data_IF_455212219346
#
_entry.id   IF_455212219346
#
_cell.length_a   1.000
_cell.length_b   1.000
_cell.length_c   1.000
_cell.angle_alpha   90.00
_cell.angle_beta   90.00
_cell.angle_gamma   90.00
#
_symmetry.space_group_name_H-M   'P 1'
#
loop_
_entity.id
_entity.type
_entity.pdbx_description
1 polymer ?
#
# COMPACT_ATOMS: atom_id res chain seq x y z
N UNK A 1 3.95 1.94 -11.41
CA UNK A 1 4.76 1.77 -10.38
C UNK A 1 5.96 0.37 -10.54
N UNK A 2 7.17 0.32 -11.16
CA UNK A 2 7.58 -1.02 -11.75
C UNK A 2 7.80 -1.97 -10.84
N UNK A 3 8.97 -1.59 -10.06
CA UNK A 3 9.32 -2.42 -8.84
C UNK A 3 9.72 -1.46 -7.71
N UNK A 4 9.07 -2.34 -6.44
CA UNK A 4 9.59 -1.64 -5.26
C UNK A 4 9.96 -3.14 -4.20
N UNK A 5 10.80 -2.57 -3.58
CA UNK A 5 11.24 -3.45 -1.98
C UNK A 5 10.60 -3.22 -0.87
N UNK A 6 10.44 -4.19 -0.45
CA UNK A 6 10.28 -3.82 1.13
C UNK A 6 10.88 -4.71 2.21
N UNK A 7 11.37 -4.21 3.39
CA UNK A 7 12.01 -4.74 4.27
C UNK A 7 11.02 -4.77 5.68
N UNK A 8 10.83 -5.86 6.12
CA UNK A 8 9.43 -6.20 6.86
C UNK A 8 10.40 -6.51 7.90
N UNK A 9 10.25 -5.96 9.19
CA UNK A 9 11.40 -6.44 10.50
C UNK A 9 10.19 -6.23 11.86
N UNK A 10 10.08 -7.06 12.49
CA UNK A 10 9.48 -7.23 13.87
C UNK A 10 10.68 -8.49 14.87
N UNK A 11 10.12 -7.90 16.17
CA UNK A 11 11.51 -8.50 17.54
C UNK A 11 11.62 -9.84 16.81
N UNK A 12 11.09 -10.66 15.96
CA UNK A 12 11.81 -12.32 15.69
C UNK A 12 11.72 -12.50 14.32
N UNK A 13 11.36 -11.36 13.26
CA UNK A 13 11.31 -11.95 11.98
C UNK A 13 12.14 -10.60 11.66
N UNK A 14 12.43 -11.01 10.02
CA UNK A 14 13.35 -10.17 9.33
C UNK A 14 12.90 -10.54 7.96
N UNK A 15 12.70 -10.24 6.83
CA UNK A 15 11.77 -10.87 5.62
C UNK A 15 12.25 -9.62 4.53
N UNK A 16 12.79 -9.49 3.27
CA UNK A 16 12.73 -8.95 2.42
C UNK A 16 11.23 -9.26 1.45
N UNK A 17 10.59 -8.53 0.37
CA UNK A 17 9.47 -8.83 -0.15
C UNK A 17 9.81 -7.67 -1.73
N UNK A 18 9.58 -8.16 -2.59
CA UNK A 18 9.74 -7.39 -3.74
C UNK A 18 8.50 -7.45 -4.27
N UNK A 19 7.87 -6.21 -4.82
CA UNK A 19 6.50 -5.94 -5.73
C UNK A 19 6.78 -5.49 -6.96
N UNK A 20 6.22 -5.66 -7.99
CA UNK A 20 6.13 -5.09 -9.41
C UNK A 20 4.49 -4.93 -9.57
N UNK A 21 4.53 -4.28 -10.75
CA UNK A 21 3.43 -3.54 -11.68
C UNK A 21 4.17 -4.59 -12.73
N UNK A 22 3.74 -5.71 -13.33
CA UNK A 22 4.35 -6.66 -14.60
C UNK A 22 3.90 -5.89 -15.41
N UNK A 23 4.67 -5.11 -16.39
CA UNK A 23 4.56 -4.60 -17.73
C UNK A 23 4.27 -5.44 -18.98
N UNK A 24 3.55 -5.51 -19.84
CA UNK A 24 3.76 -6.45 -21.43
C UNK A 24 3.93 -5.34 -22.09
N UNK A 25 4.65 -5.81 -23.22
CA UNK A 25 5.54 -5.30 -24.32
C UNK A 25 3.66 -4.76 -25.29
N UNK A 26 2.63 -4.56 -25.02
CA UNK A 26 1.48 -3.96 -25.33
C UNK A 26 0.71 -3.59 -24.26
N UNK A 27 1.72 -3.11 -22.87
CA UNK A 27 0.57 -2.39 -21.99
C UNK A 27 0.97 -0.94 -22.57
N UNK A 28 -0.25 0.20 -22.23
CA UNK A 28 -0.92 1.10 -22.87
C UNK A 28 -0.85 1.44 -24.12
N UNK A 29 -0.99 -0.01 -25.10
CA UNK A 29 -1.51 0.38 -26.52
C UNK A 29 -3.05 -0.21 -26.62
N UNK A 30 -3.51 0.08 -27.54
CA UNK A 30 -5.03 0.13 -28.23
C UNK A 30 -5.14 -1.60 -28.00
N UNK A 31 -4.55 -2.35 -28.00
CA UNK A 31 -4.21 -3.87 -27.43
C UNK A 31 -4.67 -4.38 -26.18
N UNK A 32 -3.49 -3.73 -25.37
CA UNK A 32 -3.70 -3.87 -23.78
C UNK A 32 -3.42 -2.13 -23.14
N UNK A 33 -4.44 -1.61 -23.36
CA UNK A 33 -4.70 -0.22 -22.58
C UNK A 33 -4.42 -0.12 -21.07
N UNK A 34 -4.78 -0.90 -20.41
CA UNK A 34 -4.67 -0.71 -18.93
C UNK A 34 -3.84 -2.24 -17.86
N UNK A 35 -3.05 -2.37 -19.15
CA UNK A 35 -1.74 -3.95 -18.86
C UNK A 35 -2.37 -5.05 -17.69
N UNK A 36 -2.95 -5.38 -18.55
CA UNK A 36 -3.81 -6.44 -17.99
C UNK A 36 -3.00 -7.73 -18.05
N UNK A 37 -2.49 -8.10 -19.27
CA UNK A 37 -2.10 -9.13 -19.90
C UNK A 37 -0.85 -9.64 -19.22
N UNK A 38 0.29 -9.39 -18.93
CA UNK A 38 1.17 -9.29 -18.40
C UNK A 38 1.20 -9.42 -16.91
N UNK A 39 0.22 -9.20 -16.15
CA UNK A 39 -0.08 -9.92 -14.76
C UNK A 39 -0.90 -11.57 -14.70
N UNK A 40 -1.37 -11.52 -15.95
CA UNK A 40 -2.23 -12.93 -16.70
C UNK A 40 -0.40 -13.62 -16.69
N UNK A 41 -0.04 -13.45 -17.73
CA UNK A 41 1.07 -14.13 -17.80
C UNK A 41 1.85 -15.15 -16.67
N UNK A 42 2.24 -14.04 -15.62
CA UNK A 42 2.95 -13.53 -14.45
C UNK A 42 2.10 -14.96 -13.38
N UNK A 43 0.69 -14.93 -13.21
CA UNK A 43 0.07 -15.95 -12.80
C UNK A 43 0.34 -17.27 -12.82
N UNK A 44 -0.13 -17.32 -14.58
CA UNK A 44 0.09 -18.54 -15.51
C UNK A 44 1.47 -19.53 -14.95
N UNK A 45 2.17 -18.60 -15.09
CA UNK A 45 4.04 -19.25 -14.76
C UNK A 45 4.13 -19.12 -13.25
N UNK A 46 3.76 -18.95 -12.31
CA UNK A 46 3.80 -19.17 -11.03
C UNK A 46 2.97 -20.61 -10.41
N UNK A 47 1.75 -20.49 -11.60
CA UNK A 47 0.74 -21.74 -10.51
C UNK A 47 1.71 -22.99 -11.96
N UNK A 48 2.08 -22.96 -13.13
CA UNK A 48 2.58 -23.83 -13.82
C UNK A 48 3.87 -24.46 -13.26
N UNK A 49 4.63 -23.90 -12.02
CA UNK A 49 5.80 -23.76 -11.54
C UNK A 49 5.34 -23.83 -9.90
N UNK A 50 4.60 -23.97 -9.57
CA UNK A 50 4.16 -24.59 -8.39
C UNK A 50 4.14 -26.05 -8.19
N UNK A 51 4.45 -26.52 -6.89
CA UNK A 51 4.79 -28.06 -7.37
C UNK A 51 3.78 -28.36 -6.16
N UNK A 52 3.51 -29.94 -6.34
CA UNK A 52 2.60 -30.70 -5.95
C UNK A 52 2.28 -30.57 -4.29
N UNK A 53 3.23 -29.45 -3.59
CA UNK A 53 2.97 -29.20 -2.03
C UNK A 53 3.15 -27.68 -1.82
N UNK A 54 2.91 -26.60 -2.97
CA UNK A 54 2.93 -25.43 -3.01
C UNK A 54 1.22 -25.68 -2.65
N UNK A 55 1.53 -24.31 -1.66
CA UNK A 55 0.07 -23.45 -0.78
C UNK A 55 -0.52 -22.65 -2.13
N UNK A 56 -0.16 -22.49 -3.68
CA UNK A 56 -0.18 -21.65 -4.19
C UNK A 56 -1.52 -22.01 -5.26
N UNK A 57 -1.98 -20.81 -5.35
CA UNK A 57 -3.70 -21.07 -5.69
C UNK A 57 -4.54 -20.10 -6.66
N UNK A 58 -4.90 -20.43 -8.20
CA UNK A 58 -5.79 -19.35 -8.68
C UNK A 58 -7.09 -18.87 -8.90
N UNK A 59 -7.81 -19.67 -8.03
CA UNK A 59 -9.27 -19.31 -7.82
C UNK A 59 -9.39 -17.71 -7.32
N UNK A 60 -8.55 -17.63 -6.34
CA UNK A 60 -8.98 -16.07 -6.62
C UNK A 60 -8.78 -15.24 -7.32
N UNK A 61 -7.63 -15.57 -7.69
CA UNK A 61 -7.00 -14.98 -9.08
C UNK A 61 -8.25 -14.81 -10.44
N UNK A 62 -8.45 -15.79 -10.72
CA UNK A 62 -9.77 -15.93 -11.77
C UNK A 62 -10.87 -15.08 -11.56
N UNK A 63 -11.44 -15.48 -9.77
CA UNK A 63 -12.59 -14.48 -9.43
C UNK A 63 -12.63 -13.13 -9.28
N UNK A 64 -11.68 -12.65 -9.04
CA UNK A 64 -11.04 -10.93 -9.12
C UNK A 64 -10.87 -10.70 -10.44
N UNK A 65 -10.03 -11.09 -11.48
CA UNK A 65 -10.28 -11.06 -12.70
C UNK A 65 -11.23 -10.85 -13.36
N UNK A 66 -12.34 -11.80 -13.36
CA UNK A 66 -13.37 -11.69 -13.88
C UNK A 66 -14.20 -10.13 -13.20
N UNK A 67 -14.35 -10.15 -12.20
CA UNK A 67 -15.09 -8.55 -11.35
C UNK A 67 -14.23 -7.25 -11.80
N UNK A 68 -12.99 -7.55 -11.71
CA UNK A 68 -12.32 -6.77 -12.13
C UNK A 68 -11.45 -5.76 -12.99
N UNK A 69 -11.40 -6.58 -13.91
CA UNK A 69 -10.83 -6.55 -15.54
C UNK A 69 -11.85 -5.81 -16.59
N UNK A 70 -11.23 -5.30 -17.25
CA UNK A 70 -12.17 -4.26 -18.13
C UNK A 70 -11.44 -5.11 -19.66
N UNK A 71 -12.54 -4.55 -20.34
CA UNK A 71 -12.32 -5.09 -21.99
C UNK A 71 -11.49 -4.04 -22.94
N UNK A 72 -10.58 -4.00 -23.41
CA UNK A 72 -9.90 -2.96 -24.22
C UNK A 72 -10.91 -2.23 -25.11
N UNK A 73 -12.16 -2.64 -25.46
CA UNK A 73 -13.18 -1.95 -25.79
C UNK A 73 -13.79 -0.79 -25.65
N UNK A 74 -13.57 -0.91 -24.47
CA UNK A 74 -14.01 0.27 -23.88
C UNK A 74 -12.94 1.44 -23.01
N UNK A 75 -11.93 0.86 -23.76
CA UNK A 75 -11.00 2.41 -23.08
C UNK A 75 -10.80 3.52 -23.25
N UNK A 76 -11.75 4.14 -24.46
CA UNK A 76 -11.90 5.56 -24.74
C UNK A 76 -12.77 5.95 -23.93
N UNK A 77 -13.90 4.97 -23.83
CA UNK A 77 -15.02 5.96 -22.44
C UNK A 77 -14.62 5.57 -21.13
N UNK A 78 -13.58 5.23 -20.87
CA UNK A 78 -12.79 4.98 -19.39
C UNK A 78 -11.73 6.00 -19.65
N UNK A 79 -11.10 6.15 -20.41
CA UNK A 79 -9.63 7.00 -20.07
C UNK A 79 -10.73 8.39 -20.37
N UNK A 80 -11.63 8.87 -20.82
CA UNK A 80 -12.28 9.88 -20.91
C UNK A 80 -12.96 10.81 -19.59
N UNK A 81 -13.08 9.89 -18.83
CA UNK A 81 -13.93 10.21 -17.46
C UNK A 81 -12.56 10.17 -16.65
N UNK A 82 -11.54 9.73 -16.81
CA UNK A 82 -10.39 9.66 -15.77
C UNK A 82 -9.59 11.01 -15.00
N UNK A 83 -9.53 11.33 -14.08
CA UNK A 83 -8.91 12.53 -13.47
C UNK A 83 -7.49 12.56 -13.69
N UNK A 84 -7.06 14.15 -14.11
CA UNK A 84 -5.85 13.83 -14.76
C UNK A 84 -4.88 13.81 -13.85
N UNK A 85 -3.56 13.48 -13.88
CA UNK A 85 -2.58 12.23 -13.23
C UNK A 85 -3.12 10.95 -12.53
N UNK A 86 -4.44 10.39 -12.71
CA UNK A 86 -4.76 9.30 -12.07
C UNK A 86 -3.67 7.84 -12.76
N UNK A 87 -3.45 6.99 -12.21
CA UNK A 87 -3.04 6.07 -12.61
C UNK A 87 -3.94 5.28 -13.52
N UNK A 88 -3.16 4.03 -14.39
CA UNK A 88 -4.05 2.94 -15.14
C UNK A 88 -3.64 1.70 -14.47
N UNK A 89 -3.04 1.68 -13.82
CA UNK A 89 -2.56 0.46 -12.88
C UNK A 89 -4.18 -0.32 -12.79
N UNK A 90 -4.02 -1.90 -13.05
CA UNK A 90 -5.21 -2.64 -12.61
C UNK A 90 -4.63 -3.55 -11.39
N UNK A 91 -3.32 -4.19 -11.62
CA UNK A 91 -2.80 -5.20 -10.74
C UNK A 91 -1.03 -4.65 -10.50
N UNK A 92 -0.89 -5.11 -9.11
CA UNK A 92 0.51 -5.49 -8.86
C UNK A 92 0.66 -6.73 -8.17
N UNK A 93 1.57 -7.39 -8.14
CA UNK A 93 1.76 -8.71 -7.56
C UNK A 93 3.35 -8.51 -6.66
N UNK A 94 3.02 -9.13 -5.65
CA UNK A 94 4.37 -9.01 -4.65
C UNK A 94 4.56 -10.46 -4.40
N UNK A 95 5.98 -10.67 -3.61
CA UNK A 95 6.87 -12.21 -3.37
C UNK A 95 7.34 -11.43 -2.31
N UNK A 96 6.96 -12.36 -1.23
CA UNK A 96 7.39 -12.83 0.23
C UNK A 96 9.16 -13.43 -0.14
N UNK A 97 10.08 -13.30 0.18
CA UNK A 97 11.43 -13.95 -0.54
C UNK A 97 11.93 -14.37 1.25
N UNK A 98 10.69 -15.42 1.16
CA UNK A 98 10.29 -16.25 2.85
C UNK A 98 10.06 -17.63 2.50
N UNK A 99 10.63 -18.69 2.97
CA UNK A 99 10.80 -20.21 3.00
C UNK A 99 10.69 -20.80 1.95
N UNK A 100 10.18 -22.05 1.23
CA UNK A 100 10.55 -22.82 -0.13
C UNK A 100 9.23 -22.22 -1.17
N UNK A 101 8.02 -21.84 -0.81
CA UNK A 101 7.15 -21.54 -1.97
C UNK A 101 7.13 -19.76 -1.84
N UNK A 102 7.43 -19.48 -3.10
CA UNK A 102 6.92 -18.15 -3.09
C UNK A 102 5.56 -17.81 -3.48
N UNK A 103 4.98 -17.60 -2.28
CA UNK A 103 3.63 -17.36 -2.66
C UNK A 103 3.63 -16.31 -2.92
N UNK A 104 2.38 -15.54 -4.21
CA UNK A 104 2.31 -14.22 -4.65
C UNK A 104 0.82 -13.53 -3.28
N UNK A 105 1.39 -12.34 -3.61
CA UNK A 105 0.08 -11.35 -3.33
C UNK A 105 -0.25 -10.43 -3.94
N UNK A 106 -1.31 -10.39 -4.72
CA UNK A 106 -2.14 -9.97 -5.86
C UNK A 106 -2.71 -8.44 -4.83
N UNK A 107 -2.23 -7.51 -5.80
CA UNK A 107 -3.53 -6.54 -5.82
C UNK A 107 -4.35 -5.82 -6.61
N UNK A 108 -5.46 -5.72 -6.68
CA UNK A 108 -6.11 -5.12 -7.74
C UNK A 108 -6.91 -3.87 -7.40
N UNK A 109 -6.76 -3.01 -8.44
CA UNK A 109 -7.06 -1.22 -8.55
C UNK A 109 -8.85 -1.49 -9.20
N UNK A 110 -9.72 -0.89 -9.01
CA UNK A 110 -10.73 -0.91 -9.62
C UNK A 110 -11.49 -0.01 -10.21
N UNK A 111 -10.04 1.38 -10.09
CA UNK A 111 -10.16 2.23 -11.03
C UNK A 111 -11.29 2.36 -12.59
N UNK A 112 -10.51 1.24 -13.47
CA UNK A 112 -10.86 1.48 -14.67
C UNK A 112 -12.39 0.88 -14.21
N UNK A 113 -12.66 0.06 -14.00
CA UNK A 113 -14.28 -0.74 -13.66
C UNK A 113 -15.00 -0.23 -13.27
N UNK A 114 -14.25 1.13 -12.14
CA UNK A 114 -15.59 1.68 -11.29
C UNK A 114 -15.70 2.76 -12.32
N UNK A 115 -14.59 3.06 -12.84
CA UNK A 115 -15.59 4.70 -14.19
C UNK A 115 -16.06 3.99 -15.82
N UNK A 116 -15.92 2.75 -15.78
CA UNK A 116 -17.31 2.09 -16.52
C UNK A 116 -18.33 1.69 -16.26
N UNK A 117 -18.14 1.44 -14.91
CA UNK A 117 -19.90 1.50 -14.51
C UNK A 117 -19.96 2.28 -13.36
N UNK A 118 -19.71 3.50 -13.88
CA UNK A 118 -19.98 4.54 -13.27
C UNK A 118 -20.05 4.85 -11.85
N UNK A 119 -19.45 4.24 -11.13
CA UNK A 119 -19.69 3.79 -9.50
C UNK A 119 -18.35 3.85 -9.11
N UNK A 120 -18.19 4.27 -7.51
CA UNK A 120 -17.29 4.39 -6.70
C UNK A 120 -16.39 3.34 -6.79
N UNK A 121 -15.07 2.85 -6.87
CA UNK A 121 -14.64 2.39 -6.43
C UNK A 121 -14.67 1.64 -5.40
N UNK A 122 -15.00 1.73 -3.73
CA UNK A 122 -14.94 1.18 -2.77
C UNK A 122 -16.70 0.46 -2.91
N UNK A 123 -18.01 1.04 -3.53
CA UNK A 123 -18.79 0.19 -3.69
C UNK A 123 -18.89 -0.77 -4.68
N UNK A 124 -17.71 -0.76 -5.49
CA UNK A 124 -17.18 -2.09 -6.13
C UNK A 124 -16.68 -2.97 -5.50
N UNK A 125 -15.59 -2.30 -4.30
CA UNK A 125 -14.83 -3.59 -3.61
C UNK A 125 -15.83 -3.84 -2.78
N UNK A 126 -17.03 -3.59 -2.32
CA UNK A 126 -18.17 -3.78 -1.46
C UNK A 126 -19.13 -4.86 -2.04
N UNK A 127 -19.34 -4.80 -2.93
CA UNK A 127 -19.92 -5.82 -4.52
C UNK A 127 -18.93 -6.99 -3.98
N UNK A 128 -18.25 -6.55 -4.76
CA UNK A 128 -17.08 -8.03 -4.94
C UNK A 128 -16.62 -8.83 -3.56
N UNK A 129 -16.50 -8.25 -2.75
CA UNK A 129 -16.62 -8.82 -1.30
C UNK A 129 -18.08 -9.76 -1.34
N UNK A 130 -19.05 -8.87 -1.20
CA UNK A 130 -20.15 -9.47 -0.62
C UNK A 130 -20.73 -10.93 -1.52
N UNK A 131 -19.87 -11.09 -2.90
CA UNK A 131 -20.15 -12.17 -3.98
C UNK A 131 -19.11 -13.52 -3.66
N UNK A 132 -17.91 -13.11 -2.90
CA UNK A 132 -16.98 -14.24 -2.41
C UNK A 132 -18.22 -15.33 -1.32
N UNK A 133 -17.86 -16.59 -1.84
CA UNK A 133 -18.07 -17.50 -1.18
C UNK A 133 -17.65 -17.98 0.00
N UNK A 134 -17.06 -16.87 0.98
CA UNK A 134 -16.37 -16.85 1.78
C UNK A 134 -17.09 -15.84 3.35
N UNK A 135 -16.94 -16.22 4.42
CA UNK A 135 -17.62 -15.98 5.66
C UNK A 135 -16.84 -14.62 5.97
N UNK A 136 -16.66 -13.51 5.29
CA UNK A 136 -15.76 -12.34 5.47
C UNK A 136 -16.56 -10.75 6.01
N UNK A 137 -17.39 -10.93 5.72
CA UNK A 137 -18.69 -9.29 6.12
C UNK A 137 -18.76 -9.62 7.60
N UNK A 138 -18.30 -10.52 8.65
CA UNK A 138 -18.44 -10.15 10.08
C UNK A 138 -17.20 -8.72 10.01
N UNK A 139 -16.02 -8.95 9.68
CA UNK A 139 -14.98 -8.22 9.63
C UNK A 139 -14.93 -7.33 8.94
N UNK A 140 -15.58 -7.13 7.78
CA UNK A 140 -15.79 -6.16 7.02
C UNK A 140 -16.90 -5.08 6.96
N UNK A 141 -17.93 -5.99 7.52
CA UNK A 141 -18.64 -4.93 8.65
C UNK A 141 -18.83 -3.20 9.27
N UNK A 142 -17.32 -3.81 9.73
CA UNK A 142 -16.68 -2.64 10.91
C UNK A 142 -16.09 -2.27 9.63
N UNK A 143 -15.21 -1.77 8.53
CA UNK A 143 -14.98 -1.11 7.69
C UNK A 143 -16.52 -0.41 6.87
N UNK A 144 -17.37 -0.81 6.72
CA UNK A 144 -18.31 -0.61 5.95
C UNK A 144 -18.98 0.18 6.46
N UNK A 145 -19.31 0.11 7.97
CA UNK A 145 -19.86 0.98 8.67
C UNK A 145 -18.92 2.19 9.21
N UNK A 146 -18.15 1.83 9.58
CA UNK A 146 -16.39 3.22 10.14
C UNK A 146 -17.03 3.88 8.55
N UNK A 147 -16.81 3.37 7.49
CA UNK A 147 -16.61 4.76 6.15
C UNK A 147 -17.43 5.42 5.80
N UNK A 148 -19.00 4.65 6.22
CA UNK A 148 -20.36 5.05 6.21
C UNK A 148 -20.47 6.30 6.84
N UNK A 149 -20.33 6.45 8.64
CA UNK A 149 -20.63 6.98 9.39
C UNK A 149 -19.34 8.29 9.09
N UNK A 150 -18.16 8.13 8.70
CA UNK A 150 -17.35 8.86 8.50
C UNK A 150 -17.34 9.74 8.05
N UNK A 151 -18.13 9.65 6.67
CA UNK A 151 -18.49 10.43 5.56
C UNK A 151 -19.44 11.26 5.64
N UNK A 152 -20.85 10.18 6.70
CA UNK A 152 -21.65 11.22 6.59
C UNK A 152 -21.19 12.58 7.66
N UNK A 153 -21.25 12.22 9.22
CA UNK A 153 -20.55 13.33 9.93
C UNK A 153 -19.40 14.44 9.24
N UNK A 154 -18.82 13.79 8.48
CA UNK A 154 -17.89 15.55 7.64
C UNK A 154 -19.08 15.72 6.33
N UNK A 155 -20.29 15.38 5.84
CA UNK A 155 -20.85 16.20 4.65
C UNK A 155 -20.27 15.96 3.74
N UNK A 156 -19.77 14.46 3.59
CA UNK A 156 -18.83 14.17 2.45
C UNK A 156 -17.51 14.97 2.04
N UNK A 157 -16.94 15.37 2.98
CA UNK A 157 -15.71 16.44 3.14
C UNK A 157 -14.79 15.31 3.77
N UNK A 158 -13.49 15.66 3.56
CA UNK A 158 -12.33 14.75 3.26
C UNK A 158 -12.82 13.25 3.06
N UNK A 159 -12.18 13.05 2.28
CA UNK A 159 -12.66 11.70 1.65
C UNK A 159 -11.72 10.44 2.42
N UNK A 160 -12.52 9.23 2.93
CA UNK A 160 -12.08 8.58 3.28
C UNK A 160 -12.32 7.44 2.40
N UNK A 161 -12.06 6.98 1.40
CA UNK A 161 -12.20 5.80 0.41
C UNK A 161 -11.38 4.41 0.36
N UNK A 162 -12.57 3.47 0.01
CA UNK A 162 -11.84 2.06 -0.16
C UNK A 162 -10.65 2.34 -1.73
N UNK A 163 -9.42 1.68 -1.60
CA UNK A 163 -8.48 2.07 -2.52
C UNK A 163 -8.32 1.35 -3.84
N UNK A 164 -7.96 0.20 -3.20
CA UNK A 164 -7.69 -1.20 -3.92
C UNK A 164 -8.04 -2.68 -2.88
N UNK A 165 -8.06 -4.08 -3.22
CA UNK A 165 -7.98 -4.97 -2.26
C UNK A 165 -7.08 -5.58 -2.93
N UNK A 166 -6.11 -6.18 -2.18
CA UNK A 166 -5.37 -7.56 -2.19
C UNK A 166 -5.27 -8.67 -1.30
N UNK A 167 -4.66 -9.85 -1.65
CA UNK A 167 -4.87 -11.52 -1.58
C UNK A 167 -3.76 -12.24 -1.38
N UNK A 168 -3.82 -12.74 -0.61
CA UNK A 168 -2.74 -13.83 -0.97
C UNK A 168 -3.14 -14.91 -1.52
N UNK A 169 -2.28 -15.29 -2.59
CA UNK A 169 -2.55 -16.52 -3.93
C UNK A 169 -2.46 -17.69 -3.50
N UNK A 170 -3.24 -18.16 -2.25
CA UNK A 170 -3.81 -19.14 -1.88
C UNK A 170 -4.89 -19.59 -1.77
N UNK A 171 -5.39 -20.61 -1.41
CA UNK A 171 -7.26 -21.48 -0.81
C UNK A 171 -7.70 -20.33 -0.73
N UNK A 172 -8.87 -20.14 -1.32
CA UNK A 172 -9.62 -19.19 -0.75
C UNK A 172 -10.43 -18.96 0.98
N UNK A 173 -9.81 -20.09 1.68
CA UNK A 173 -10.32 -20.19 3.42
C UNK A 173 -8.81 -20.01 3.70
N UNK A 174 -8.07 -20.24 3.14
CA UNK A 174 -6.81 -19.64 3.67
C UNK A 174 -6.24 -18.29 3.47
N UNK A 175 -6.83 -17.93 2.36
CA UNK A 175 -5.79 -16.35 2.34
C UNK A 175 -6.67 -15.36 2.93
N UNK A 176 -5.53 -14.57 2.81
CA UNK A 176 -5.85 -12.86 3.61
C UNK A 176 -6.11 -12.06 2.75
N UNK A 177 -7.46 -11.76 2.97
CA UNK A 177 -7.47 -10.37 2.06
C UNK A 177 -7.36 -9.07 2.59
N UNK A 178 -7.21 -7.77 2.13
CA UNK A 178 -6.52 -6.66 2.31
C UNK A 178 -7.43 -5.55 1.70
N UNK A 179 -8.48 -5.17 2.42
CA UNK A 179 -9.23 -3.61 1.65
C UNK A 179 -8.29 -2.47 2.28
N UNK A 180 -7.96 -1.78 1.27
CA UNK A 180 -6.85 -0.82 1.41
C UNK A 180 -7.93 0.57 1.30
N UNK A 181 -7.98 1.45 2.85
CA UNK A 181 -8.30 2.78 2.49
C UNK A 181 -7.29 3.81 2.49
N UNK A 182 -8.06 5.05 2.18
CA UNK A 182 -7.23 6.29 1.84
C UNK A 182 -7.99 7.30 2.07
N UNK A 183 -7.31 7.90 3.21
CA UNK A 183 -7.44 9.61 3.73
C UNK A 183 -6.29 10.96 2.70
N UNK A 184 -6.59 12.07 3.08
CA UNK A 184 -6.09 12.69 2.52
C UNK A 184 -5.46 13.47 3.69
N UNK A 185 -6.14 13.19 5.37
CA UNK A 185 -5.75 14.07 6.36
C UNK A 185 -4.74 13.19 7.41
N UNK A 186 -3.97 13.76 7.55
CA UNK A 186 -2.49 13.53 8.13
C UNK A 186 -2.54 13.67 9.69
N UNK A 187 -3.19 14.24 9.98
CA UNK A 187 -3.03 14.35 11.73
C UNK A 187 -3.15 13.08 12.11
N UNK A 188 -2.42 13.18 13.51
CA UNK A 188 -2.36 11.70 14.09
C UNK A 188 -3.86 11.56 14.95
N UNK A 189 -4.27 12.40 15.44
CA UNK A 189 -5.88 12.25 16.13
C UNK A 189 -6.66 11.19 14.55
N UNK A 190 -6.47 12.21 13.25
CA UNK A 190 -7.28 11.25 12.63
C UNK A 190 -6.85 9.42 12.41
N UNK A 191 -5.94 9.52 12.04
CA UNK A 191 -4.99 8.30 11.66
C UNK A 191 -4.54 7.36 12.93
N UNK A 192 -5.52 7.99 14.16
CA UNK A 192 -5.43 7.10 15.26
C UNK A 192 -7.08 6.65 15.30
N UNK A 193 -8.38 7.19 14.80
CA UNK A 193 -9.74 7.10 14.78
C UNK A 193 -9.46 6.19 13.41
N UNK A 194 -8.76 6.40 12.36
CA UNK A 194 -9.11 5.19 11.32
C UNK A 194 -8.87 3.82 11.39
N UNK A 195 -6.78 4.06 12.41
CA UNK A 195 -6.36 2.72 12.81
C UNK A 195 -7.35 1.88 13.55
N UNK A 196 -8.14 2.56 14.46
CA UNK A 196 -9.19 1.72 15.36
C UNK A 196 -10.70 1.78 14.87
N UNK A 197 -11.17 2.09 13.64
CA UNK A 197 -12.13 2.39 13.42
C UNK A 197 -13.52 2.89 13.78
N UNK A 198 -12.92 3.70 14.22
CA UNK A 198 -13.48 4.86 14.96
C UNK A 198 -13.65 4.36 16.72
N UNK A 199 -12.48 4.05 17.13
CA UNK A 199 -12.34 3.05 18.63
C UNK A 199 -13.43 1.44 18.78
N UNK A 200 -14.08 1.06 17.47
CA UNK A 200 -14.76 0.01 17.17
C UNK A 200 -13.74 -1.17 17.38
N UNK A 201 -12.85 -1.20 17.15
CA UNK A 201 -12.03 -2.02 17.38
C UNK A 201 -10.97 -2.17 18.82
N UNK A 202 -10.94 -2.86 19.90
CA UNK A 202 -10.68 -2.88 20.81
C UNK A 202 -9.31 -4.04 21.03
N UNK A 203 -8.85 -3.81 22.17
CA UNK A 203 -7.51 -5.06 22.46
C UNK A 203 -6.33 -4.39 22.94
N UNK A 204 -5.93 -4.99 23.79
CA UNK A 204 -4.51 -4.55 24.06
C UNK A 204 -3.21 -4.81 22.58
N UNK A 205 -3.78 -5.56 21.53
CA UNK A 205 -2.74 -5.29 20.14
C UNK A 205 -3.02 -3.75 19.58
N UNK A 206 -4.57 -3.59 19.72
CA UNK A 206 -5.24 -2.21 18.94
C UNK A 206 -4.50 -0.69 19.64
N UNK A 207 -4.61 -1.16 21.18
CA UNK A 207 -3.78 -0.17 21.99
C UNK A 207 -2.54 0.25 21.63
N UNK A 208 -1.68 -0.67 21.74
CA UNK A 208 -0.48 -0.92 21.30
C UNK A 208 0.04 -0.75 19.83
N UNK A 209 -0.92 -1.02 18.76
CA UNK A 209 -0.69 -0.12 17.80
C UNK A 209 -0.66 1.31 17.68
N UNK A 210 -1.84 2.24 18.22
CA UNK A 210 -1.88 3.10 18.35
C UNK A 210 -0.77 3.78 18.89
N UNK A 211 -0.26 3.25 20.03
CA UNK A 211 1.50 3.89 21.21
C UNK A 211 1.84 3.88 19.58
N UNK A 212 2.31 2.70 19.13
CA UNK A 212 3.36 2.68 18.02
C UNK A 212 3.48 3.69 16.82
N UNK A 213 1.87 4.05 16.53
CA UNK A 213 1.94 5.41 15.76
C UNK A 213 2.49 6.18 16.31
N UNK A 214 1.92 6.47 17.54
CA UNK A 214 2.38 8.10 18.09
C UNK A 214 3.90 8.11 18.57
N UNK A 215 4.51 6.89 19.21
CA UNK A 215 6.41 6.79 19.07
C UNK A 215 6.83 7.39 17.58
N UNK A 216 5.74 7.00 16.57
CA UNK A 216 6.44 7.08 15.02
C UNK A 216 5.87 8.58 14.52
N UNK A 217 4.98 9.13 14.94
CA UNK A 217 5.00 10.82 14.55
C UNK A 217 5.77 11.60 15.50
N UNK A 218 6.09 11.05 16.63
CA UNK A 218 7.16 11.91 17.19
C UNK A 218 8.45 12.11 17.09
N UNK A 219 8.90 10.46 16.79
CA UNK A 219 10.06 10.50 16.02
C UNK A 219 10.54 10.48 15.27
N UNK A 220 10.19 10.46 14.44
CA UNK A 220 10.56 10.41 12.58
C UNK A 220 9.66 11.64 11.93
N UNK A 221 8.58 11.91 12.36
CA UNK A 221 7.67 13.19 12.03
C UNK A 221 7.85 14.40 12.48
N UNK A 222 8.44 14.03 13.83
CA UNK A 222 8.60 15.37 14.70
C UNK A 222 7.76 16.01 14.70
N UNK A 223 6.41 15.21 14.72
CA UNK A 223 4.82 16.34 15.10
C UNK A 223 4.90 15.83 16.78
N UNK A 224 4.40 16.55 17.87
CA UNK A 224 3.98 16.37 19.06
C UNK A 224 2.29 16.83 19.32
N UNK A 225 1.62 17.84 18.53
CA UNK A 225 0.60 18.00 18.66
C UNK A 225 -0.79 17.00 17.55
N UNK A 226 -1.50 16.56 18.38
CA UNK A 226 -1.79 15.42 17.68
C UNK A 226 -2.88 16.09 16.78
N UNK A 227 -3.56 17.13 16.60
CA UNK A 227 -4.55 18.13 15.17
C UNK A 227 -3.85 18.38 14.60
N UNK A 228 -2.21 18.96 14.24
CA UNK A 228 -1.83 19.34 13.49
C UNK A 228 -1.43 18.50 12.40
N UNK A 229 -2.02 18.74 11.18
CA UNK A 229 -1.42 18.14 9.43
C UNK A 229 0.07 17.85 9.42
N UNK A 230 0.15 16.94 8.75
CA UNK A 230 1.57 16.88 7.88
C UNK A 230 1.94 18.24 6.94
N UNK A 231 3.00 18.35 6.38
CA UNK A 231 3.29 19.40 5.22
C UNK A 231 2.46 18.99 4.17
N UNK A 232 1.48 19.97 4.01
CA UNK A 232 0.45 19.82 2.58
C UNK A 232 1.31 19.31 1.35
N UNK A 233 1.03 18.43 0.56
CA UNK A 233 1.36 17.97 -0.58
C UNK A 233 0.21 17.49 -1.27
N UNK A 234 0.51 18.79 -2.47
CA UNK A 234 -0.55 18.36 -3.85
C UNK A 234 -0.46 17.22 -4.83
N UNK A 235 0.84 16.29 -4.13
CA UNK A 235 1.11 14.64 -5.01
C UNK A 235 -0.26 14.01 -4.56
N UNK A 236 -0.45 13.35 -5.91
CA UNK A 236 -1.51 11.91 -6.03
C UNK A 236 -1.29 11.13 -4.70
N UNK A 237 0.04 10.97 -4.89
CA UNK A 237 0.36 9.96 -3.72
C UNK A 237 0.63 11.03 -2.45
N UNK A 238 -0.14 11.80 -2.15
CA UNK A 238 0.13 12.10 -0.49
C UNK A 238 -1.14 11.54 0.20
N UNK A 239 -1.14 11.44 1.38
CA UNK A 239 -2.18 11.25 2.52
C UNK A 239 -1.44 10.28 3.58
N UNK A 240 -2.18 9.64 3.83
CA UNK A 240 -2.50 8.01 4.63
C UNK A 240 -3.36 7.05 4.25
N UNK A 241 -2.72 6.12 3.96
CA UNK A 241 -2.50 4.54 3.37
C UNK A 241 -3.43 3.64 4.83
N UNK A 242 -3.97 2.94 4.28
CA UNK A 242 -4.60 2.03 6.07
C UNK A 242 -4.94 0.39 4.97
N UNK A 243 -4.51 -0.53 5.85
CA UNK A 243 -5.17 -1.99 5.34
C UNK A 243 -6.17 -2.44 6.32
N UNK A 244 -6.83 -3.16 6.17
CA UNK A 244 -7.95 -3.65 7.09
C UNK A 244 -7.93 -5.54 6.58
N UNK A 245 -6.81 -6.04 7.40
CA UNK A 245 -6.94 -7.48 7.15
C UNK A 245 -8.16 -8.27 7.56
N UNK A 246 -8.86 -9.25 6.55
CA UNK A 246 -9.69 -10.13 6.63
C UNK A 246 -9.35 -11.30 6.80
N UNK A 247 -9.83 -12.21 7.43
CA UNK A 247 -9.90 -13.68 6.93
C UNK A 247 -10.86 -14.50 7.12
N UNK A 248 -11.22 -15.49 6.29
CA UNK A 248 -12.26 -16.49 6.50
C UNK A 248 -12.88 -16.65 7.94
N UNK A 249 -14.32 -16.52 8.44
CA UNK A 249 -14.41 -16.63 9.82
C UNK A 249 -13.37 -15.99 11.07
N UNK A 250 -13.17 -14.59 10.25
CA UNK A 250 -12.72 -13.76 11.38
C UNK A 250 -13.68 -12.37 12.01
N UNK A 251 -13.91 -12.28 12.90
CA UNK A 251 -14.90 -11.50 13.41
C UNK A 251 -14.77 -9.86 13.60
N UNK A 252 -13.32 -9.83 13.51
CA UNK A 252 -13.04 -8.49 13.36
C UNK A 252 -11.58 -8.07 12.22
N UNK A 253 -11.78 -6.87 11.63
CA UNK A 253 -10.59 -7.04 10.81
C UNK A 253 -8.71 -6.63 11.51
N UNK A 254 -7.89 -6.76 11.64
CA UNK A 254 -6.43 -6.40 12.04
C UNK A 254 -6.17 -5.18 10.73
N UNK A 255 -5.94 -4.21 11.76
CA UNK A 255 -5.38 -3.00 11.06
C UNK A 255 -3.80 -2.46 10.89
N UNK A 256 -3.54 -2.03 10.10
CA UNK A 256 -2.22 -1.49 9.31
C UNK A 256 -2.41 -0.09 8.98
N UNK A 257 -1.37 0.86 9.60
CA UNK A 257 -1.29 1.84 8.82
C UNK A 257 0.45 1.87 8.05
N UNK A 258 -0.21 2.93 6.87
CA UNK A 258 1.34 3.01 5.97
C UNK A 258 1.39 4.70 5.55
N UNK A 259 2.58 5.28 6.48
CA UNK A 259 2.58 6.81 6.37
C UNK A 259 3.74 6.94 5.38
N UNK A 260 3.17 7.98 4.25
CA UNK A 260 4.23 8.64 2.99
C UNK A 260 5.51 9.19 3.76
N UNK A 261 6.38 8.56 4.16
CA UNK A 261 7.51 9.43 4.09
C UNK A 261 8.45 10.29 3.64
N UNK A 262 8.32 9.19 2.33
CA UNK A 262 8.78 10.42 0.73
C UNK A 262 8.36 11.82 0.87
N UNK A 263 6.89 12.49 1.12
CA UNK A 263 6.57 13.65 1.44
C UNK A 263 6.46 14.03 2.81
N UNK A 264 7.00 13.50 3.86
CA UNK A 264 6.56 14.54 5.06
C UNK A 264 8.13 14.25 5.93
N UNK A 265 9.13 13.33 5.97
CA UNK A 265 10.25 13.28 6.23
C UNK A 265 11.32 13.73 6.00
N UNK A 266 11.55 14.44 5.38
CA UNK A 266 12.44 15.57 4.41
C UNK A 266 13.45 14.30 3.89
N UNK A 267 14.65 14.64 3.83
CA UNK A 267 15.56 13.94 3.00
C UNK A 267 15.78 12.42 3.66
N UNK A 268 16.30 11.55 2.50
CA UNK A 268 16.57 9.95 2.63
C UNK A 268 17.57 9.56 4.13
N UNK A 269 18.42 10.24 4.13
CA UNK A 269 19.53 10.53 5.34
C UNK A 269 18.66 10.63 6.33
N UNK A 270 17.54 11.40 6.83
CA UNK A 270 17.20 12.51 7.51
C UNK A 270 16.37 11.13 8.11
N UNK A 271 15.08 10.90 7.08
CA UNK A 271 14.46 9.36 7.70
C UNK A 271 15.46 8.15 7.97
N UNK A 272 16.28 7.92 7.97
CA UNK A 272 16.81 6.49 7.55
C UNK A 272 17.45 7.20 9.63
N UNK A 273 17.88 8.55 9.74
CA UNK A 273 18.35 8.93 10.99
C UNK A 273 17.57 8.80 11.86
N UNK A 274 16.07 8.97 11.74
CA UNK A 274 15.11 9.23 12.81
C UNK A 274 14.37 8.04 12.71
N UNK A 275 14.85 7.19 11.48
CA UNK A 275 13.71 5.56 11.51
C UNK A 275 14.71 5.10 12.34
N UNK A 276 16.34 5.07 12.56
CA UNK A 276 17.23 4.52 14.14
C UNK A 276 16.54 5.14 15.35
N UNK A 277 16.20 5.87 15.55
CA UNK A 277 15.88 6.70 16.60
C UNK A 277 14.38 6.01 17.45
N UNK A 278 13.69 5.92 16.18
CA UNK A 278 12.01 5.23 16.59
C UNK A 278 12.60 3.75 16.81
N UNK A 279 13.18 3.18 15.91
CA UNK A 279 13.93 1.51 16.24
C UNK A 279 13.91 1.27 17.77
N UNK A 280 15.01 2.50 18.25
CA UNK A 280 15.27 2.10 19.35
C UNK A 280 14.57 2.82 20.60
N UNK A 281 13.29 3.06 20.27
CA UNK A 281 12.38 3.32 21.54
C UNK A 281 11.31 2.42 21.17
N UNK A 282 10.86 1.55 20.07
CA UNK A 282 10.12 0.35 20.30
C UNK A 282 10.93 -1.10 20.50
N UNK A 283 12.20 -0.68 20.64
CA UNK A 283 13.18 -2.38 21.31
C UNK A 283 13.59 -2.65 20.46
N UNK A 284 13.73 -2.11 19.17
CA UNK A 284 14.43 -2.95 17.97
C UNK A 284 16.20 -2.48 17.91
N UNK A 285 16.58 -2.77 19.58
CA UNK A 285 18.03 -1.97 19.09
C UNK A 285 18.96 -2.20 18.33
N UNK A 286 19.20 -3.95 17.52
CA UNK A 286 20.10 -3.96 17.02
C UNK A 286 19.35 -3.48 15.24
N UNK A 287 18.53 -3.14 15.24
CA UNK A 287 18.43 -2.69 13.80
C UNK A 287 18.47 -1.05 13.99
N UNK A 288 18.16 -0.12 15.20
CA UNK A 288 18.32 1.11 15.52
C UNK A 288 20.18 1.76 15.67
N UNK A 289 21.01 0.47 15.95
CA UNK A 289 22.49 0.73 15.53
C UNK A 289 23.01 0.52 14.85
N UNK A 290 22.31 -0.44 13.33
CA UNK A 290 22.69 -0.82 12.01
C UNK A 290 22.14 -0.25 10.82
N UNK A 291 21.02 0.47 10.97
CA UNK A 291 19.83 0.71 10.03
C UNK A 291 20.47 2.18 9.22
N UNK A 292 21.04 2.51 9.26
CA UNK A 292 21.22 3.81 8.54
C UNK A 292 22.71 2.87 7.59
N UNK A 293 23.66 2.19 7.71
CA UNK A 293 24.55 2.00 7.30
C UNK A 293 24.08 0.63 6.63
N UNK A 294 23.08 0.06 6.98
CA UNK A 294 22.52 -1.15 6.62
C UNK A 294 21.82 -0.66 4.73
N UNK A 295 21.34 0.55 5.13
CA UNK A 295 20.46 0.89 3.72
C UNK A 295 20.98 2.07 2.80
N UNK A 296 22.02 2.48 3.60
CA UNK A 296 22.82 3.05 2.50
C UNK A 296 24.29 1.98 1.51
N UNK A 297 24.46 0.99 2.32
CA UNK A 297 25.27 -0.02 1.79
C UNK A 297 24.53 -0.78 0.63
N UNK A 298 23.17 -0.94 1.06
CA UNK A 298 22.30 -1.44 0.33
C UNK A 298 21.82 -0.51 -1.01
N UNK A 299 22.43 0.95 -1.08
CA UNK A 299 21.77 1.51 -2.05
C UNK A 299 23.56 2.51 -2.51
N UNK A 300 24.38 2.07 -2.92
CA UNK A 300 25.74 2.63 -2.75
C UNK A 300 25.60 3.74 -3.37
N UNK A 301 25.50 3.95 -4.42
CA UNK A 301 25.69 4.79 -5.76
C UNK A 301 24.40 6.33 -5.44
N UNK A 302 23.92 6.45 -4.13
CA UNK A 302 22.84 7.23 -3.77
C UNK A 302 23.76 8.29 -2.98
N UNK A 303 23.80 9.37 -3.28
CA UNK A 303 23.58 10.67 -1.87
C UNK A 303 22.78 10.92 -0.98
N UNK A 304 22.18 10.20 -0.03
CA UNK A 304 21.16 10.49 0.80
C UNK A 304 20.73 11.83 1.74
N UNK A 305 22.02 12.32 2.05
CA UNK A 305 21.98 13.98 2.46
C UNK A 305 20.98 14.50 0.76
N UNK A 306 21.11 14.52 -0.38
CA UNK A 306 20.49 15.13 -1.32
C UNK A 306 19.62 14.36 -2.05
N UNK A 307 18.89 13.47 -1.97
CA UNK A 307 18.10 12.86 -1.84
C UNK A 307 16.67 12.84 -1.48
N UNK A 308 15.69 12.51 -2.10
CA UNK A 308 14.47 12.65 -1.06
C UNK A 308 13.60 11.12 -2.21
N UNK A 309 12.58 10.25 -1.41
CA UNK A 309 11.84 9.44 -2.21
C UNK A 309 12.20 7.89 -2.09
N UNK A 310 13.31 8.11 -1.85
CA UNK A 310 14.19 6.01 -1.83
C UNK A 310 13.29 5.52 -0.47
N UNK A 311 13.09 6.03 0.88
CA UNK A 311 12.24 5.93 1.54
C UNK A 311 10.69 6.33 1.27
N UNK A 312 9.73 5.34 0.69
CA UNK A 312 8.48 5.64 -0.11
C UNK A 312 7.94 5.42 1.33
N UNK A 313 7.20 4.75 2.11
CA UNK A 313 6.45 4.49 2.92
C UNK A 313 6.63 3.62 4.10
N UNK A 314 6.09 4.02 5.15
CA UNK A 314 6.56 3.08 6.41
C UNK A 314 5.24 2.18 6.94
N UNK A 315 5.13 0.90 6.98
CA UNK A 315 3.69 0.21 7.57
C UNK A 315 4.31 0.01 8.79
N UNK A 316 3.27 0.36 9.27
CA UNK A 316 3.17 0.14 10.87
C UNK A 316 1.91 -1.09 11.33
N UNK A 317 1.86 -1.90 12.45
CA UNK A 317 1.33 -3.09 12.80
C UNK A 317 1.60 -3.75 14.29
N UNK A 318 0.86 -3.79 14.70
CA UNK A 318 0.79 -4.53 15.62
C UNK A 318 0.36 -5.81 16.26
N UNK A 319 1.01 -6.52 16.97
CA UNK A 319 0.74 -8.35 16.72
C UNK A 319 1.28 -8.91 17.84
N UNK A 320 0.60 -9.64 18.72
CA UNK A 320 1.00 -10.83 19.86
C UNK A 320 2.31 -10.60 20.05
N UNK A 321 3.46 -10.72 19.28
CA UNK A 321 4.77 -10.72 18.49
C UNK A 321 5.42 -9.81 18.93
N UNK A 322 4.62 -8.45 19.38
CA UNK A 322 5.26 -7.18 19.46
C UNK A 322 4.64 -5.95 17.84
N UNK A 323 5.88 -4.83 17.84
CA UNK A 323 5.45 -4.03 16.78
C UNK A 323 6.23 -4.71 15.34
N UNK A 324 5.33 -4.76 14.22
CA UNK A 324 5.88 -4.84 12.79
C UNK A 324 5.55 -3.75 11.91
N UNK A 325 7.27 -3.54 11.22
CA UNK A 325 7.07 -2.19 10.80
C UNK A 325 7.80 -2.50 9.27
N UNK A 326 7.13 -2.19 8.57
CA UNK A 326 6.93 -2.58 6.89
C UNK A 326 7.85 -1.32 6.17
N UNK A 327 9.00 -1.52 5.72
CA UNK A 327 9.98 -0.01 5.19
C UNK A 327 9.87 -0.35 3.85
N UNK A 328 9.43 0.39 2.81
CA UNK A 328 9.71 0.52 1.55
C UNK A 328 10.54 1.48 0.66
N UNK A 329 11.10 0.70 -0.35
CA UNK A 329 12.28 1.44 -0.70
C UNK A 329 11.86 1.43 -2.76
N UNK A 330 12.36 2.92 -2.73
CA UNK A 330 11.83 2.51 -4.26
C UNK A 330 13.22 2.56 -5.12
N UNK A 331 12.93 1.69 -5.81
CA UNK A 331 14.44 1.33 -6.87
C UNK A 331 14.86 2.56 -7.47
N UNK A 332 14.78 3.61 -7.91
CA UNK A 332 14.53 4.57 -8.34
C UNK A 332 15.06 4.28 -10.22
N UNK A 333 14.06 3.23 -10.63
CA UNK A 333 14.94 3.41 -11.81
C UNK A 333 14.46 4.20 -13.29
N UNK A 334 13.52 5.19 -12.46
CA UNK A 334 13.62 6.08 -13.53
C UNK A 334 13.99 7.76 -13.26
N UNK A 335 14.62 7.79 -11.65
CA UNK A 335 14.77 8.90 -11.16
C UNK A 335 16.57 9.13 -10.51
N UNK A 336 16.76 10.04 -10.24
CA UNK A 336 17.97 10.22 -9.71
C UNK A 336 17.47 10.48 -7.92
N UNK A 337 16.14 11.06 -7.55
CA UNK A 337 16.17 11.10 -6.19
C UNK A 337 16.42 12.90 -5.69
N UNK A 338 17.56 13.18 -6.96
CA UNK A 338 17.70 14.73 -6.44
C UNK A 338 17.09 15.83 -7.43
N UNK A 339 15.86 15.48 -8.02
CA UNK A 339 15.27 16.27 -9.25
C UNK A 339 14.67 17.69 -8.05
N UNK A 340 14.59 18.54 -8.46
CA UNK A 340 14.20 19.73 -8.06
C UNK A 340 13.57 20.51 -9.10
N UNK A 341 12.62 21.51 -8.58
CA UNK A 341 11.50 22.00 -8.77
C UNK A 341 11.94 23.79 -9.05
N UNK A 342 11.99 24.59 -9.60
CA UNK A 342 12.13 25.68 -10.34
C UNK A 342 12.86 26.79 -9.15
N UNK A 343 12.19 26.61 -8.08
CA UNK A 343 12.76 27.15 -6.71
C UNK A 343 13.98 26.32 -6.13
N UNK A 344 14.36 25.37 -7.15
CA UNK A 344 15.13 24.71 -6.26
C UNK A 344 15.31 24.03 -5.48
N UNK A 345 13.84 23.75 -4.72
CA UNK A 345 13.59 22.56 -3.95
C UNK A 345 13.63 20.92 -3.81
N UNK A 346 13.93 20.16 -3.44
CA UNK A 346 13.90 18.60 -3.64
C UNK A 346 12.64 18.30 -4.10
N UNK A 347 12.51 17.72 -4.96
CA UNK A 347 10.81 16.64 -5.57
C UNK A 347 10.86 15.73 -5.50
N UNK A 348 11.71 15.07 -5.88
CA UNK A 348 12.21 13.47 -5.92
C UNK A 348 11.61 12.82 -7.75
N UNK A 349 11.02 11.66 -6.98
CA UNK A 349 11.19 10.49 -8.51
C UNK A 349 9.78 10.87 -8.97
N UNK A 350 8.79 11.63 -8.73
CA UNK A 350 7.25 11.93 -8.97
C UNK A 350 7.01 13.26 -9.31
N UNK A 351 7.74 14.34 -9.58
CA UNK A 351 7.29 15.35 -9.65
C UNK A 351 7.13 16.16 -11.30
N UNK A 352 8.05 15.04 -12.09
CA UNK A 352 8.19 15.55 -13.54
C UNK A 352 8.01 14.45 -14.43
N UNK A 353 7.87 12.92 -14.28
CA UNK A 353 7.99 11.80 -15.39
C UNK A 353 6.31 10.73 -14.86
N UNK A 354 5.59 11.15 -15.39
CA UNK A 354 4.63 10.28 -15.23
C UNK A 354 3.69 10.41 -16.94
N UNK A 355 4.16 11.21 -17.56
CA UNK A 355 3.67 11.54 -19.37
C UNK A 355 4.79 10.90 -19.79
N UNK A 356 4.92 9.89 -20.97
CA UNK A 356 5.54 9.30 -21.83
C UNK A 356 5.25 7.31 -22.05
N UNK A 357 4.17 7.08 -21.62
CA UNK A 357 3.62 5.98 -22.30
C UNK A 357 2.94 5.96 -23.36
N UNK A 358 2.72 7.20 -23.53
CA UNK A 358 1.48 7.54 -24.68
C UNK A 358 2.01 8.74 -25.72
N UNK A 359 3.03 9.03 -26.25
CA UNK A 359 3.95 9.21 -27.13
C UNK A 359 4.10 8.37 -27.69
#
# INVERSE_FOLDING_TARGET
>A
LTVTLSWNVGLKRSKIRVGSEPIGPLAGTAKDPFNQDEPEVVMSRVLRHAGENSPVDGELWEFFKKHLHVDAKHAHNICSKMAPNEHMTTNTISFDLEGKHLVPKVYFYPIPISLLQENHAGEIITDVIGQLPLNLMPAFDYIRNFVYHYKHERNNQNILRLELIAFDAVRPTDARFKVYLRTKETCLARVEEVYTLGHTLKGSEIDAGVDLIRLFYLHVLGLSAPEEDLPRSMHRTAGIIFNMELKHNSTAPVPKVYIRVRHYGGTDLRIAQSLGSFFRAIGLRTLADTYVDAVQRAFPNQDFSNTIGRHSYVGLSYTKDGPYVTLYYNTMTFSAGNERDDSGKLVGPAAWKQRHLLD
#
